data_IF_414330605335
#
_entry.id   IF_414330605335
#
_cell.length_a   1.000
_cell.length_b   1.000
_cell.length_c   1.000
_cell.angle_alpha   90.00
_cell.angle_beta   90.00
_cell.angle_gamma   90.00
#
_symmetry.space_group_name_H-M   'P 1'
#
loop_
_entity.id
_entity.type
_entity.pdbx_description
1 polymer ?
#
# COMPACT_ATOMS: atom_id res chain seq x y z
N UNK A 1 -7.45 5.89 -16.91
CA UNK A 1 -7.15 5.57 -15.10
C UNK A 1 -6.11 5.15 -14.58
N UNK A 2 -5.18 5.29 -14.35
CA UNK A 2 -3.84 4.83 -13.72
C UNK A 2 -3.85 4.19 -12.30
N UNK A 3 -3.69 3.17 -12.13
CA UNK A 3 -3.88 2.55 -11.11
C UNK A 3 -3.23 2.89 -9.88
N UNK A 4 -2.26 3.51 -9.70
CA UNK A 4 -2.17 4.34 -8.45
C UNK A 4 -3.19 5.59 -7.89
N UNK A 5 -3.79 6.18 -9.25
CA UNK A 5 -4.99 6.92 -8.53
C UNK A 5 -6.14 6.29 -7.83
N UNK A 6 -6.12 5.33 -8.64
CA UNK A 6 -7.32 4.15 -7.50
C UNK A 6 -7.28 3.82 -6.29
N UNK A 7 -5.45 3.16 -6.13
CA UNK A 7 -4.89 2.79 -4.86
C UNK A 7 -5.50 4.33 -4.20
N UNK A 8 -4.77 5.71 -4.60
CA UNK A 8 -5.10 6.73 -3.55
C UNK A 8 -6.73 7.09 -3.40
N UNK A 9 -7.33 7.02 -3.77
CA UNK A 9 -8.21 7.03 -4.12
C UNK A 9 -9.16 6.16 -2.40
N UNK A 10 -8.89 5.01 -3.18
CA UNK A 10 -8.72 3.97 -2.25
C UNK A 10 -8.52 4.28 -0.47
N UNK A 11 -7.30 4.32 -0.81
CA UNK A 11 -6.85 4.90 0.94
C UNK A 11 -6.94 6.09 1.78
N UNK A 12 -7.76 7.09 0.57
CA UNK A 12 -8.13 8.12 1.58
C UNK A 12 -10.25 7.83 1.87
N UNK A 13 -10.52 6.84 1.10
CA UNK A 13 -11.74 6.62 1.86
C UNK A 13 -12.25 5.33 2.50
N UNK A 14 -10.78 4.51 2.28
CA UNK A 14 -10.33 3.47 3.65
C UNK A 14 -9.99 3.76 4.95
N UNK A 15 -9.27 4.94 4.77
CA UNK A 15 -8.28 5.76 5.78
C UNK A 15 -6.93 4.45 6.49
N UNK A 16 -6.97 3.51 5.38
CA UNK A 16 -5.81 2.68 5.35
C UNK A 16 -4.22 3.42 5.30
N UNK A 17 -3.70 2.90 5.82
CA UNK A 17 -2.02 3.25 5.63
C UNK A 17 -1.48 2.56 4.19
N UNK A 18 -0.88 3.61 3.32
CA UNK A 18 -0.30 2.65 2.14
C UNK A 18 0.57 0.84 2.32
N UNK A 19 1.31 1.35 3.06
CA UNK A 19 1.49 0.13 3.44
C UNK A 19 1.40 -1.56 4.15
N UNK A 20 0.07 -1.39 4.72
CA UNK A 20 -1.09 -2.33 5.26
C UNK A 20 -1.71 -2.62 3.84
N UNK A 21 -2.09 -1.69 2.98
CA UNK A 21 -2.92 -1.51 1.88
C UNK A 21 -1.86 -3.23 0.81
N UNK A 22 -0.81 -2.27 0.62
CA UNK A 22 0.11 -3.48 0.39
C UNK A 22 0.45 -4.89 1.21
N UNK A 23 0.86 -4.47 2.15
CA UNK A 23 0.64 -6.25 3.06
C UNK A 23 -0.58 -7.02 3.02
N UNK A 24 -1.93 -6.01 2.69
CA UNK A 24 -2.91 -7.08 2.52
C UNK A 24 -3.63 -7.46 1.15
N UNK A 25 -3.47 -6.46 0.14
CA UNK A 25 -3.80 -6.40 -0.86
C UNK A 25 -2.53 -8.04 -1.78
N UNK A 26 -1.40 -7.67 -1.69
CA UNK A 26 -0.32 -8.70 -2.47
C UNK A 26 0.88 -9.02 -1.61
N UNK A 27 0.80 -8.98 -0.20
CA UNK A 27 1.95 -8.83 0.38
C UNK A 27 3.31 -8.29 0.24
N UNK A 28 2.98 -7.19 -0.26
CA UNK A 28 4.31 -6.45 0.16
C UNK A 28 3.54 -5.07 0.46
N UNK A 29 4.45 -4.35 1.17
CA UNK A 29 4.11 -3.57 2.08
C UNK A 29 4.92 -1.89 1.13
N UNK A 30 6.17 -2.38 0.10
CA UNK A 30 6.08 -1.46 -0.93
C UNK A 30 5.72 -0.61 -1.84
N UNK A 31 4.61 -1.58 -2.16
CA UNK A 31 3.82 -1.46 -3.62
C UNK A 31 3.39 0.25 -3.35
N UNK A 32 2.67 0.40 -2.87
CA UNK A 32 2.76 2.01 -3.08
C UNK A 32 3.48 3.18 -3.14
N UNK A 33 4.84 2.75 -2.56
CA UNK A 33 5.73 3.53 -2.36
C UNK A 33 6.66 3.31 -4.07
N UNK A 34 6.32 2.46 -4.18
CA UNK A 34 6.73 1.71 -5.83
C UNK A 34 6.39 2.55 -6.88
N UNK A 35 4.57 2.27 -6.50
CA UNK A 35 3.61 2.79 -7.45
C UNK A 35 3.86 4.74 -8.15
N UNK A 36 4.42 5.34 -6.89
CA UNK A 36 4.74 6.70 -6.69
C UNK A 36 6.25 6.75 -7.48
N UNK A 37 7.17 5.83 -7.25
CA UNK A 37 8.33 5.86 -7.72
C UNK A 37 8.21 6.11 -9.14
N UNK A 38 6.96 5.78 -9.84
CA UNK A 38 6.77 5.08 -11.56
C UNK A 38 7.22 3.64 -11.59
N UNK A 39 7.08 2.57 -10.78
CA UNK A 39 7.32 1.62 -10.93
C UNK A 39 6.06 0.96 -11.75
N UNK A 40 5.61 0.54 -13.06
CA UNK A 40 4.71 0.16 -13.71
C UNK A 40 3.95 -0.90 -13.27
N UNK A 41 3.11 -1.46 -12.84
CA UNK A 41 2.95 -3.09 -11.94
C UNK A 41 1.90 -3.95 -13.20
N UNK A 42 2.62 -5.19 -13.33
CA UNK A 42 2.04 -6.06 -14.23
C UNK A 42 0.65 -6.36 -14.06
N UNK A 43 -0.06 -6.90 -14.91
CA UNK A 43 -1.66 -6.95 -15.33
C UNK A 43 -1.64 -8.10 -13.91
N UNK A 44 -0.56 -9.27 -13.73
CA UNK A 44 -1.01 -10.42 -12.26
C UNK A 44 -1.35 -9.40 -10.99
N UNK A 45 -0.46 -8.38 -10.95
CA UNK A 45 -0.10 -7.38 -9.70
C UNK A 45 -1.56 -6.38 -9.92
N UNK A 46 -2.09 -6.17 -10.91
CA UNK A 46 -3.15 -5.32 -11.35
C UNK A 46 -4.35 -5.47 -10.60
N UNK A 47 -4.17 -6.99 -11.50
CA UNK A 47 -5.33 -7.54 -10.93
C UNK A 47 -6.13 -8.24 -8.97
N UNK A 48 -5.11 -8.01 -8.65
CA UNK A 48 -5.04 -8.54 -7.20
C UNK A 48 -5.24 -7.21 -6.92
N UNK A 49 -4.66 -6.24 -6.86
CA UNK A 49 -4.53 -4.73 -6.38
C UNK A 49 -6.34 -4.11 -6.13
N UNK A 50 -6.94 -4.82 -7.61
CA UNK A 50 -8.23 -4.48 -8.28
C UNK A 50 -9.58 -5.68 -7.59
N UNK A 51 -8.95 -6.49 -7.28
CA UNK A 51 -10.13 -8.11 -6.67
C UNK A 51 -9.87 -7.44 -5.46
N UNK A 52 -8.87 -6.84 -4.68
CA UNK A 52 -8.87 -6.39 -3.15
C UNK A 52 -9.56 -5.06 -2.88
N UNK A 53 -9.39 -4.03 -3.77
CA UNK A 53 -10.04 -3.06 -3.55
C UNK A 53 -11.61 -2.99 -4.34
N UNK A 54 -12.33 -3.79 -4.89
CA UNK A 54 -14.01 -4.67 -4.80
C UNK A 54 -13.93 -5.31 -3.84
N UNK A 55 -13.77 -6.37 -2.93
CA UNK A 55 -13.81 -7.02 -2.40
C UNK A 55 -14.14 -6.47 -0.91
N UNK A 56 -12.84 -5.23 -0.70
CA UNK A 56 -13.10 -4.19 0.52
C UNK A 56 -14.50 -3.65 0.26
N UNK A 57 -14.34 -3.26 -0.72
CA UNK A 57 -15.66 -2.22 -0.73
C UNK A 57 -16.72 -2.94 -0.81
N UNK A 58 -17.11 -4.31 -1.27
CA UNK A 58 -18.17 -4.93 -0.89
C UNK A 58 -18.36 -5.30 0.46
N UNK A 59 -17.57 -5.43 1.10
CA UNK A 59 -17.35 -6.08 2.65
C UNK A 59 -17.28 -4.60 3.57
N UNK A 60 -17.22 -3.22 2.97
CA UNK A 60 -17.24 -2.15 3.80
C UNK A 60 -18.71 -1.69 3.60
N UNK A 61 -19.63 -2.00 2.21
CA UNK A 61 -20.90 -1.93 2.11
C UNK A 61 -21.68 -2.96 2.78
N UNK A 62 -21.22 -3.88 3.28
CA UNK A 62 -21.77 -4.93 4.13
C UNK A 62 -21.67 -4.92 5.26
N UNK A 63 -20.97 -3.54 6.01
CA UNK A 63 -20.93 -3.44 7.30
C UNK A 63 -19.99 -4.21 8.30
N UNK A 64 -19.01 -5.18 7.44
CA UNK A 64 -18.45 -6.09 8.15
C UNK A 64 -17.01 -5.95 8.44
N UNK A 65 -16.22 -4.75 7.63
CA UNK A 65 -15.39 -4.53 7.94
C UNK A 65 -15.02 -2.27 8.74
N UNK A 66 -15.01 -2.21 9.85
CA UNK A 66 -14.47 -1.18 10.54
C UNK A 66 -13.15 -0.73 9.36
N UNK A 67 -13.39 0.90 9.33
CA UNK A 67 -11.50 0.97 8.52
C UNK A 67 -11.23 1.43 9.54
N UNK A 68 -9.89 0.12 9.09
CA UNK A 68 -8.50 0.08 10.05
C UNK A 68 -8.07 1.76 10.25
N UNK A 69 -8.48 2.59 10.54
CA UNK A 69 -8.18 3.91 10.91
C UNK A 69 -6.58 3.91 11.98
N UNK A 70 -5.76 4.15 11.78
CA UNK A 70 -4.33 4.29 11.96
C UNK A 70 -4.66 4.27 13.56
N UNK A 71 -4.20 2.72 14.08
CA UNK A 71 -3.53 2.59 15.35
C UNK A 71 -1.93 2.53 15.69
N UNK A 72 -1.55 2.76 14.40
CA UNK A 72 0.11 2.79 14.28
C UNK A 72 0.83 3.73 14.38
N UNK A 73 0.36 5.45 13.92
CA UNK A 73 1.06 6.48 14.81
C UNK A 73 2.06 6.09 16.21
N UNK A 74 1.37 5.37 17.35
CA UNK A 74 2.31 5.06 18.16
C UNK A 74 3.24 3.96 18.65
N UNK A 75 4.46 3.28 17.07
CA UNK A 75 5.26 2.69 17.39
C UNK A 75 5.97 3.09 16.15
N UNK A 76 6.78 3.76 15.89
CA UNK A 76 8.12 3.87 15.46
C UNK A 76 8.73 2.29 15.61
N UNK A 77 8.96 1.96 14.56
CA UNK A 77 10.21 0.99 14.35
C UNK A 77 9.85 0.42 13.20
N UNK A 78 11.43 -0.01 12.54
CA UNK A 78 11.58 -1.18 11.94
C UNK A 78 11.33 -0.38 10.27
N UNK A 79 12.67 -0.14 9.56
CA UNK A 79 13.11 -0.97 8.20
C UNK A 79 13.39 0.01 7.05
N UNK A 80 13.76 1.14 6.94
CA UNK A 80 14.70 1.67 5.72
C UNK A 80 15.72 1.36 5.73
N UNK A 81 16.21 -0.19 5.35
CA UNK A 81 17.13 -0.87 4.89
C UNK A 81 18.06 -0.16 3.42
N UNK A 82 18.25 1.51 3.46
CA UNK A 82 18.85 2.35 2.22
C UNK A 82 20.76 2.35 3.01
N UNK A 83 21.46 1.48 3.78
CA UNK A 83 22.59 1.77 4.04
C UNK A 83 23.51 2.40 2.55
N UNK A 84 23.31 3.43 2.38
CA UNK A 84 24.20 4.31 1.21
C UNK A 84 25.99 4.24 2.43
N UNK A 85 26.74 3.28 2.49
CA UNK A 85 27.93 3.11 2.54
C UNK A 85 28.65 3.77 1.71
N UNK A 86 29.08 5.30 1.14
CA UNK A 86 30.46 5.97 0.31
C UNK A 86 30.67 6.48 1.48
N UNK A 87 32.34 5.96 1.11
CA UNK A 87 32.88 6.82 2.21
C UNK A 87 34.61 5.03 1.47
N UNK A 88 35.21 5.79 0.75
CA UNK A 88 36.12 6.70 0.25
C UNK A 88 37.94 6.33 0.81
N UNK A 89 38.60 6.19 -0.15
CA UNK A 89 40.37 6.39 -0.04
C UNK A 89 40.78 5.66 0.91
N UNK A 90 41.58 4.36 0.17
CA UNK A 90 43.04 4.64 0.31
C UNK A 90 43.95 4.39 -1.28
#
# INVERSE_FOLDING_TARGET
>A
MELLQQVEAFLKESAMPPSVFGRAAVRDPRLVGDLRSGREPGRLLRSRVEHFMNKWRDDARAGRVAPQGDRRTRASRDGNGNRKGKGARA
#
